data_IF_257733138040
#
_entry.id   IF_257733138040
#
_cell.length_a   1.000
_cell.length_b   1.000
_cell.length_c   1.000
_cell.angle_alpha   90.00
_cell.angle_beta   90.00
_cell.angle_gamma   90.00
#
_symmetry.space_group_name_H-M   'P 1'
#
loop_
_entity.id
_entity.type
_entity.pdbx_description
1 polymer ?
#
# COMPACT_ATOMS: atom_id res chain seq x y z
N UNK A 1 21.03 10.15 -0.42
CA UNK A 1 20.38 8.42 -1.06
C UNK A 1 20.24 8.85 -2.70
N UNK A 2 19.10 10.14 -2.95
CA UNK A 2 18.50 9.49 -4.43
C UNK A 2 19.85 10.35 -5.35
N UNK A 3 20.51 11.04 -5.14
CA UNK A 3 21.62 12.10 -5.26
C UNK A 3 22.68 10.37 -6.09
N UNK A 4 22.97 9.52 -5.50
CA UNK A 4 23.50 9.03 -5.64
C UNK A 4 23.09 7.52 -6.55
N UNK A 5 22.01 7.69 -6.36
CA UNK A 5 20.77 6.52 -7.28
C UNK A 5 21.34 7.12 -8.48
N UNK A 6 20.44 8.50 -8.88
CA UNK A 6 21.01 9.68 -10.21
C UNK A 6 22.12 9.04 -11.11
N UNK A 7 23.35 9.25 -9.75
CA UNK A 7 24.26 9.31 -10.44
C UNK A 7 24.58 8.35 -11.55
N UNK A 8 24.35 6.62 -10.71
CA UNK A 8 24.91 5.33 -10.59
C UNK A 8 23.93 5.03 -12.01
N UNK A 9 22.58 5.79 -12.11
CA UNK A 9 21.35 5.27 -13.24
C UNK A 9 22.15 6.40 -14.56
N UNK A 10 22.65 7.59 -14.71
CA UNK A 10 23.10 8.12 -15.06
C UNK A 10 24.69 7.17 -16.15
N UNK A 11 25.17 6.78 -15.13
CA UNK A 11 26.60 5.53 -15.90
C UNK A 11 25.83 4.37 -16.11
N UNK A 12 24.22 4.14 -16.46
CA UNK A 12 23.59 3.10 -16.86
C UNK A 12 23.71 1.95 -15.96
N UNK A 13 23.78 1.96 -14.90
CA UNK A 13 23.63 0.98 -13.82
C UNK A 13 22.33 0.27 -14.08
N UNK A 14 22.07 -0.85 -14.29
CA UNK A 14 20.39 -1.50 -14.03
C UNK A 14 19.84 -1.73 -13.07
N UNK A 15 18.72 -1.21 -12.87
CA UNK A 15 17.80 -0.80 -11.89
C UNK A 15 17.29 -2.16 -11.59
N UNK A 16 17.74 -3.08 -11.84
CA UNK A 16 16.77 -4.24 -11.57
C UNK A 16 17.45 -5.33 -11.37
N UNK A 17 18.40 -4.84 -11.09
CA UNK A 17 19.91 -6.07 -9.99
C UNK A 17 18.74 -6.67 -8.53
N UNK A 18 19.23 -7.65 -8.53
CA UNK A 18 18.26 -8.24 -6.77
C UNK A 18 19.46 -8.57 -6.46
N UNK A 19 19.43 -8.45 -4.54
CA UNK A 19 20.37 -8.71 -3.87
C UNK A 19 19.75 -10.89 -4.06
N UNK A 20 20.63 -11.09 -2.77
CA UNK A 20 20.18 -12.50 -2.66
C UNK A 20 18.64 -12.94 -1.88
N UNK A 21 18.57 -11.87 -1.94
CA UNK A 21 16.95 -11.95 -1.28
C UNK A 21 15.55 -11.70 -2.03
N UNK A 22 16.63 -11.80 -3.29
CA UNK A 22 15.25 -11.15 -5.25
C UNK A 22 14.73 -9.80 -4.76
N UNK A 23 15.32 -8.73 -3.80
CA UNK A 23 15.13 -7.60 -4.14
C UNK A 23 15.70 -6.81 -4.52
N UNK A 24 14.77 -6.06 -5.01
CA UNK A 24 15.76 -4.89 -5.99
C UNK A 24 15.25 -3.33 -5.70
N UNK A 25 17.09 -2.26 -6.13
CA UNK A 25 16.81 -1.15 -5.38
C UNK A 25 15.43 -0.61 -5.04
N UNK A 26 14.24 -1.18 -5.91
CA UNK A 26 13.01 -0.45 -5.62
C UNK A 26 12.48 -0.83 -4.75
N UNK A 27 12.44 -1.75 -4.16
CA UNK A 27 12.37 -2.83 -3.11
C UNK A 27 12.99 -2.54 -2.14
N UNK A 28 14.18 -2.10 -1.72
CA UNK A 28 14.83 -1.10 -0.72
C UNK A 28 14.35 0.20 -0.73
N UNK A 29 14.09 0.76 -1.51
CA UNK A 29 13.46 2.46 -1.51
C UNK A 29 12.21 2.60 -1.44
N UNK A 30 11.46 1.32 -1.71
CA UNK A 30 10.24 1.23 -1.28
C UNK A 30 9.87 0.61 1.03
N UNK A 31 10.89 0.04 1.41
CA UNK A 31 11.08 -0.49 2.57
C UNK A 31 10.76 0.19 3.26
N UNK A 32 12.21 1.56 2.97
CA UNK A 32 12.89 2.36 3.59
C UNK A 32 12.49 3.91 3.80
N UNK A 33 11.78 4.03 2.92
CA UNK A 33 10.65 5.01 3.09
C UNK A 33 11.07 6.54 2.29
N UNK A 34 11.72 6.10 0.69
CA UNK A 34 12.84 7.19 0.08
C UNK A 34 11.80 6.91 -1.31
N UNK A 35 10.65 7.98 -1.15
CA UNK A 35 9.18 8.49 -1.93
C UNK A 35 9.99 8.76 -3.41
N UNK A 36 10.99 9.68 -3.17
CA UNK A 36 11.83 10.41 -4.74
C UNK A 36 12.39 9.15 -5.26
N UNK A 37 13.25 8.38 -4.32
CA UNK A 37 14.11 7.69 -4.76
C UNK A 37 13.51 6.45 -5.33
N UNK A 38 12.22 5.85 -5.01
CA UNK A 38 11.21 4.81 -5.16
C UNK A 38 10.57 5.71 -7.05
N UNK A 39 10.30 7.29 -6.74
CA UNK A 39 9.88 7.51 -7.98
C UNK A 39 10.95 7.47 -9.47
N UNK A 40 12.18 8.28 -8.95
CA UNK A 40 13.24 8.57 -9.64
C UNK A 40 13.53 6.71 -10.12
N UNK A 41 13.59 6.01 -9.50
CA UNK A 41 14.01 4.37 -9.94
C UNK A 41 12.75 4.07 -10.44
N UNK A 42 11.92 4.28 -10.48
CA UNK A 42 10.20 3.59 -11.38
C UNK A 42 10.41 4.09 -12.43
N UNK A 43 10.91 6.02 -12.85
CA UNK A 43 11.18 6.52 -13.88
C UNK A 43 12.14 5.93 -14.92
N UNK A 44 12.92 5.26 -14.11
CA UNK A 44 14.31 5.15 -14.78
C UNK A 44 14.26 3.53 -15.10
N UNK A 45 13.28 3.08 -15.41
CA UNK A 45 13.30 1.71 -15.74
C UNK A 45 13.37 0.51 -14.60
N UNK A 46 13.05 0.83 -13.78
CA UNK A 46 12.98 -0.31 -12.46
C UNK A 46 11.42 -0.93 -12.82
N UNK A 47 11.63 -2.35 -12.68
CA UNK A 47 10.21 -3.09 -12.97
C UNK A 47 9.59 -3.29 -11.67
N UNK A 48 8.07 -2.47 -11.59
CA UNK A 48 7.52 -2.10 -10.85
C UNK A 48 6.89 -3.37 -10.02
N UNK A 49 6.52 -4.52 -10.93
CA UNK A 49 5.88 -5.85 -10.42
C UNK A 49 7.06 -6.72 -10.28
N UNK A 50 8.76 -6.68 -9.87
CA UNK A 50 9.50 -7.51 -9.51
C UNK A 50 8.96 -8.08 -8.34
N UNK A 51 9.43 -9.43 -8.30
CA UNK A 51 9.30 -9.91 -7.34
C UNK A 51 10.63 -10.72 -6.32
N UNK A 52 10.57 -10.50 -5.19
CA UNK A 52 11.49 -10.75 -3.91
C UNK A 52 11.39 -12.58 -4.07
N UNK A 53 12.10 -13.30 -3.23
CA UNK A 53 12.16 -14.79 -3.26
C UNK A 53 10.49 -14.88 -2.80
N UNK A 54 9.95 -14.16 -1.88
CA UNK A 54 8.64 -14.71 -1.16
C UNK A 54 7.71 -13.76 -2.40
N UNK A 55 7.83 -13.96 -3.09
CA UNK A 55 6.70 -13.04 -4.06
C UNK A 55 6.39 -12.19 -3.59
N UNK A 56 6.65 -11.29 -2.85
CA UNK A 56 6.59 -10.20 -2.42
C UNK A 56 6.57 -8.42 -4.62
N UNK A 57 5.75 -7.92 -4.27
CA UNK A 57 6.37 -6.59 -4.83
C UNK A 57 6.69 -5.59 -4.60
N UNK A 58 7.71 -4.31 -4.78
CA UNK A 58 8.22 -3.21 -3.98
C UNK A 58 7.11 -2.66 -3.05
N UNK A 59 5.93 -2.65 -3.50
CA UNK A 59 4.90 -2.07 -3.56
C UNK A 59 3.94 -2.86 -1.99
N UNK A 60 4.50 -3.68 -1.52
CA UNK A 60 4.50 -4.61 -0.27
C UNK A 60 5.00 -4.16 0.63
N UNK A 61 6.29 -3.89 0.26
CA UNK A 61 7.43 -3.44 1.35
C UNK A 61 6.84 -2.29 1.80
N UNK A 62 6.47 -0.78 1.04
CA UNK A 62 6.08 0.48 1.05
C UNK A 62 4.59 0.27 2.41
N UNK A 63 3.58 -0.73 1.60
CA UNK A 63 2.32 -1.14 2.49
C UNK A 63 2.85 -1.59 3.91
N UNK A 64 3.47 -2.52 3.87
CA UNK A 64 3.88 -2.92 5.73
C UNK A 64 5.24 -1.83 6.34
N UNK A 65 5.85 -1.12 5.40
CA UNK A 65 6.11 -0.25 6.33
C UNK A 65 5.87 1.60 6.58
N UNK A 66 4.44 1.31 6.24
CA UNK A 66 3.29 2.39 6.29
C UNK A 66 3.62 3.84 5.52
N UNK A 67 4.75 3.50 4.01
CA UNK A 67 4.89 4.79 3.19
C UNK A 67 3.85 4.60 2.35
N UNK A 68 2.41 5.35 2.81
CA UNK A 68 1.77 6.02 1.84
C UNK A 68 1.79 6.56 0.33
N UNK A 69 2.81 7.09 0.53
CA UNK A 69 3.45 8.36 -0.90
C UNK A 69 4.00 7.30 -1.56
N UNK A 70 4.58 6.38 -1.39
CA UNK A 70 5.28 5.41 -2.27
C UNK A 70 4.15 4.23 -2.50
N UNK A 71 3.46 3.70 -2.08
CA UNK A 71 2.69 3.11 -2.35
C UNK A 71 1.12 3.70 -3.41
N UNK A 72 0.82 4.69 -2.96
CA UNK A 72 0.44 5.42 -4.65
C UNK A 72 0.85 5.70 -5.45
N UNK A 73 2.27 5.97 -5.54
CA UNK A 73 3.10 6.03 -6.77
C UNK A 73 3.19 5.29 -7.52
N UNK A 74 3.61 3.92 -6.94
CA UNK A 74 3.77 2.52 -7.57
C UNK A 74 2.13 1.78 -7.96
N UNK A 75 0.95 1.92 -7.14
CA UNK A 75 -0.85 1.52 -7.66
C UNK A 75 -0.54 2.30 -8.57
N UNK A 76 -0.28 3.69 -9.02
CA UNK A 76 -0.10 4.53 -10.05
C UNK A 76 0.22 4.02 -11.36
N UNK A 77 1.57 3.16 -10.99
CA UNK A 77 2.06 2.56 -12.12
C UNK A 77 1.71 1.28 -12.36
N UNK A 78 0.91 0.60 -11.80
CA UNK A 78 0.51 -0.57 -12.21
C UNK A 78 1.02 -1.68 -10.98
N UNK A 79 1.47 -1.45 -10.04
CA UNK A 79 1.51 -2.27 -9.16
C UNK A 79 0.53 -2.98 -8.51
N UNK A 80 0.58 -4.27 -7.75
CA UNK A 80 -0.44 -5.20 -7.22
C UNK A 80 -1.23 -4.30 -6.09
N UNK A 81 -2.26 -4.29 -6.14
CA UNK A 81 -3.08 -3.89 -4.96
C UNK A 81 -4.06 -5.09 -4.24
N UNK A 82 -3.56 -6.21 -4.17
CA UNK A 82 -4.54 -7.18 -3.84
C UNK A 82 -3.64 -7.94 -1.99
N UNK A 83 -2.84 -7.25 -1.93
CA UNK A 83 -2.48 -7.51 -0.84
C UNK A 83 -2.25 -7.51 0.38
N UNK A 84 -2.18 -7.97 1.75
CA UNK A 84 -2.72 -8.14 2.94
C UNK A 84 -1.60 -8.40 3.99
N UNK A 85 -1.72 -7.48 4.89
CA UNK A 85 -0.88 -7.81 5.87
C UNK A 85 -1.11 -8.91 6.99
N UNK A 86 -0.77 -8.94 8.10
CA UNK A 86 -0.58 -10.46 8.97
C UNK A 86 -1.66 -10.37 9.51
N UNK A 87 -2.23 -9.00 9.96
CA UNK A 87 -3.91 -9.40 10.32
C UNK A 87 -4.99 -9.62 9.37
N UNK A 88 -4.72 -10.15 8.37
CA UNK A 88 -5.45 -10.17 7.07
C UNK A 88 -6.42 -8.57 6.65
N UNK A 89 -5.89 -7.44 7.30
CA UNK A 89 -5.97 -6.30 6.27
C UNK A 89 -5.85 -6.19 4.79
N UNK A 90 -6.58 -6.09 4.23
CA UNK A 90 -6.23 -5.49 2.95
C UNK A 90 -5.80 -3.97 2.70
N UNK A 91 -5.38 -3.76 1.67
CA UNK A 91 -5.15 -1.80 1.29
C UNK A 91 -5.91 -1.02 1.53
N UNK A 92 -7.10 -1.59 1.51
CA UNK A 92 -8.20 -0.54 1.71
C UNK A 92 -8.53 -0.44 3.27
N UNK A 93 -8.40 -1.34 4.09
CA UNK A 93 -8.34 -1.17 5.68
C UNK A 93 -6.78 -0.48 6.16
N UNK A 94 -6.24 -0.90 5.58
CA UNK A 94 -4.68 0.09 5.95
C UNK A 94 -5.21 1.73 5.67
N UNK A 95 -5.51 1.56 4.46
CA UNK A 95 -5.69 3.53 4.06
C UNK A 95 -7.03 3.96 4.63
N UNK A 96 -8.49 3.09 4.95
CA UNK A 96 -9.24 3.49 5.61
C UNK A 96 -8.85 3.97 7.17
N UNK A 97 -7.63 2.75 8.27
CA UNK A 97 -7.29 2.87 9.04
C UNK A 97 -6.72 4.67 9.42
N UNK A 98 -5.59 4.66 8.37
CA UNK A 98 -4.79 5.56 8.31
C UNK A 98 -5.26 7.35 7.75
N UNK A 99 -6.42 7.18 6.98
CA UNK A 99 -7.10 8.19 6.35
C UNK A 99 -6.48 8.86 5.15
N UNK A 100 -5.55 7.51 4.61
CA UNK A 100 -5.07 7.94 3.38
C UNK A 100 -6.05 7.95 2.10
N UNK A 101 -6.26 9.06 1.67
CA UNK A 101 -7.49 9.73 1.20
C UNK A 101 -7.02 9.44 -0.33
N UNK A 102 -5.91 9.67 -1.17
CA UNK A 102 -5.14 9.82 -2.06
C UNK A 102 -5.03 7.96 -2.67
N UNK A 103 -4.90 7.14 -1.73
CA UNK A 103 -5.15 5.34 -1.99
C UNK A 103 -6.62 5.25 -1.82
N UNK A 104 -7.47 5.79 -0.91
CA UNK A 104 -8.83 5.08 -0.64
C UNK A 104 -9.04 5.69 -2.63
N UNK A 105 -9.01 6.93 -2.44
CA UNK A 105 -9.41 7.31 -3.88
C UNK A 105 -9.17 6.59 -5.34
N UNK A 106 -7.71 5.78 -5.48
CA UNK A 106 -7.40 4.81 -6.09
C UNK A 106 -8.27 3.59 -6.03
N UNK A 107 -8.71 3.20 -4.75
CA UNK A 107 -8.77 2.01 -4.69
C UNK A 107 -10.73 1.86 -4.94
N UNK A 108 -10.70 2.65 -4.68
CA UNK A 108 -12.68 3.32 -4.67
C UNK A 108 -12.74 3.19 -6.57
N UNK A 109 -11.36 3.09 -7.25
CA UNK A 109 -12.11 2.72 -8.95
C UNK A 109 -12.01 1.69 -9.46
N UNK A 110 -11.47 0.38 -8.03
CA UNK A 110 -11.27 -0.99 -8.26
C UNK A 110 -12.27 -1.23 -7.70
N UNK A 111 -13.06 -2.49 -8.32
CA UNK A 111 -14.27 -3.41 -7.97
C UNK A 111 -14.12 -3.76 -7.14
N UNK A 112 -14.24 -3.64 -6.26
CA UNK A 112 -13.61 -4.07 -4.67
C UNK A 112 -14.64 -4.29 -3.51
N UNK A 113 -14.45 -5.27 -2.58
CA UNK A 113 -15.67 -5.51 -1.36
C UNK A 113 -15.21 -4.64 -0.75
N UNK A 114 -15.79 -3.46 -0.50
CA UNK A 114 -15.87 -2.80 0.81
C UNK A 114 -16.10 -3.15 2.11
N UNK A 115 -16.87 -4.27 1.93
CA UNK A 115 -17.00 -4.46 3.40
C UNK A 115 -16.43 -5.93 3.55
N UNK A 116 -15.16 -6.31 3.19
CA UNK A 116 -14.50 -7.54 3.41
C UNK A 116 -13.68 -7.45 5.26
N UNK A 117 -13.69 -8.62 5.33
CA UNK A 117 -13.57 -8.36 7.04
C UNK A 117 -12.14 -9.16 6.54
N UNK A 118 -11.22 -8.29 7.77
CA UNK A 118 -10.16 -8.75 8.32
C UNK A 118 -10.06 -10.21 9.61
N UNK A 119 -8.87 -10.63 9.96
CA UNK A 119 -8.50 -11.85 10.67
C UNK A 119 -9.40 -11.81 12.06
N UNK A 120 -9.91 -10.48 12.59
CA UNK A 120 -10.87 -10.27 13.62
C UNK A 120 -11.72 -9.79 13.23
N UNK A 121 -12.29 -9.56 12.05
CA UNK A 121 -13.86 -8.95 11.68
C UNK A 121 -13.95 -7.80 11.29
N UNK A 122 -12.88 -6.89 11.49
CA UNK A 122 -13.38 -5.25 11.12
C UNK A 122 -13.09 -5.49 9.63
N UNK A 123 -14.57 -4.17 9.34
CA UNK A 123 -13.91 -4.11 7.91
C UNK A 123 -13.38 -2.46 7.93
N UNK A 124 -12.77 -1.98 6.81
CA UNK A 124 -12.34 -1.02 6.64
C UNK A 124 -13.03 0.17 6.71
N UNK A 125 -14.72 0.26 6.95
CA UNK A 125 -15.54 1.44 7.71
C UNK A 125 -15.14 1.43 9.15
N UNK A 126 -15.12 0.27 9.97
CA UNK A 126 -15.08 0.36 10.76
C UNK A 126 -13.73 0.68 11.55
N UNK A 127 -12.17 0.46 10.84
CA UNK A 127 -11.13 1.31 11.08
C UNK A 127 -11.11 2.79 11.30
N UNK A 128 -11.94 3.30 10.09
CA UNK A 128 -11.48 4.32 9.70
C UNK A 128 -12.31 5.29 10.91
N UNK A 129 -13.64 4.51 11.31
CA UNK A 129 -14.03 4.85 12.62
C UNK A 129 -13.37 4.97 13.77
N UNK A 130 -12.76 4.24 14.13
CA UNK A 130 -12.03 3.60 15.50
C UNK A 130 -10.89 4.31 15.72
N UNK A 131 -10.18 5.07 14.16
CA UNK A 131 -9.30 6.38 14.19
C UNK A 131 -9.56 7.70 14.08
N UNK A 132 -10.89 8.14 13.92
CA UNK A 132 -11.67 9.05 13.72
C UNK A 132 -10.96 9.52 12.77
N UNK A 133 -11.10 8.64 10.98
CA UNK A 133 -10.53 9.55 10.05
C UNK A 133 -11.84 9.85 9.64
N UNK A 134 -12.74 10.84 9.50
CA UNK A 134 -13.88 11.48 9.62
C UNK A 134 -14.21 11.62 7.84
N UNK A 135 -13.02 11.57 7.21
CA UNK A 135 -13.22 12.33 5.27
C UNK A 135 -12.95 10.49 4.93
N UNK A 136 -12.39 9.54 5.08
CA UNK A 136 -12.51 7.98 4.99
C UNK A 136 -13.83 7.50 5.39
N UNK A 137 -14.55 7.75 6.61
CA UNK A 137 -16.06 7.41 6.98
C UNK A 137 -16.62 7.89 5.48
N UNK A 138 -16.94 9.31 5.67
CA UNK A 138 -17.40 9.84 4.66
C UNK A 138 -17.41 8.88 3.19
N UNK A 139 -16.29 8.96 2.98
CA UNK A 139 -16.17 8.30 1.24
C UNK A 139 -16.23 7.09 0.94
N UNK A 140 -16.11 6.45 2.26
CA UNK A 140 -16.29 4.79 2.40
C UNK A 140 -18.28 4.80 2.17
N UNK A 141 -18.66 5.54 3.32
CA UNK A 141 -20.36 5.55 3.03
C UNK A 141 -20.58 5.96 1.62
N UNK A 142 -20.06 6.87 1.27
CA UNK A 142 -20.66 7.46 -0.11
C UNK A 142 -20.84 6.42 -1.22
N UNK A 143 -19.52 5.62 -1.22
CA UNK A 143 -18.88 4.26 -2.09
C UNK A 143 -20.01 2.73 -1.35
N UNK A 144 -20.78 3.03 -0.46
CA UNK A 144 -22.00 2.11 -0.61
C UNK A 144 -21.25 1.01 1.27
N UNK A 145 -20.39 1.51 1.42
CA UNK A 145 -19.59 0.64 2.57
C UNK A 145 -21.13 0.57 3.43
N UNK A 146 -21.38 -1.05 4.01
CA UNK A 146 -22.33 -1.12 4.98
C UNK A 146 -22.30 -0.30 6.55
N UNK A 147 -22.71 0.48 6.99
CA UNK A 147 -23.04 1.16 8.09
C UNK A 147 -23.35 -0.18 9.32
N UNK A 148 -23.86 -0.70 8.86
CA UNK A 148 -24.86 -1.97 10.05
C UNK A 148 -23.97 -2.86 10.02
N UNK A 149 -22.91 -3.31 9.79
CA UNK A 149 -22.33 -4.18 9.94
C UNK A 149 -21.90 -4.44 11.39
N UNK A 150 -21.78 -5.05 12.16
CA UNK A 150 -21.71 -4.98 13.50
C UNK A 150 -20.30 -5.33 13.83
N UNK A 151 -19.77 -4.55 14.40
CA UNK A 151 -18.34 -4.59 15.06
C UNK A 151 -18.14 -5.90 16.19
N UNK A 152 -16.96 -6.47 15.67
CA UNK A 152 -16.71 -7.40 16.19
C UNK A 152 -16.30 -7.40 17.40
N UNK A 153 -17.33 -8.14 18.28
CA UNK A 153 -17.70 -8.27 19.76
C UNK A 153 -16.89 -7.00 20.62
N UNK A 154 -16.96 -6.14 20.98
CA UNK A 154 -16.22 -5.82 22.52
C UNK A 154 -17.52 -7.16 23.38
N UNK A 155 -15.91 -7.66 24.59
CA UNK A 155 -16.77 -8.34 25.16
C UNK A 155 -17.84 -7.71 25.68
N UNK A 156 -18.55 -8.44 26.14
CA UNK A 156 -19.94 -7.89 26.96
C UNK A 156 -19.21 -7.32 27.97
N UNK A 157 -19.12 -6.56 28.97
CA UNK A 157 -18.67 -5.90 29.80
C UNK A 157 -20.09 -6.07 30.63
#
# INVERSE_FOLDING_TARGET
YLSIVRLLLDKKANPNIKDNNGMTPLHHAAQKGFPETAIELAVRGADIKAQDTGGHEPVYFAFMNNHSKIVISLLSRGASYTMRNNRGQTLLHWAAENGYMDVLEFLFTKNLNLNEKDKYGFVPLHLAADHAQTEAVKALLLKGADPNIPWPSTPLL
#
